data_IF_065504826097
#
_entry.id   IF_065504826097
#
_cell.length_a   1.000
_cell.length_b   1.000
_cell.length_c   1.000
_cell.angle_alpha   90.00
_cell.angle_beta   90.00
_cell.angle_gamma   90.00
#
_symmetry.space_group_name_H-M   'P 1'
#
loop_
_entity.id
_entity.type
_entity.pdbx_description
1 polymer ?
#
# COMPACT_ATOMS: atom_id res chain seq x y z
N UNK A 1 -31.61 10.71 20.87
CA UNK A 1 -31.56 9.46 20.00
C UNK A 1 -30.30 9.43 18.85
N UNK A 2 -29.35 8.54 19.62
CA UNK A 2 -28.16 8.42 19.09
C UNK A 2 -27.76 7.51 17.89
N UNK A 3 -27.63 7.97 16.70
CA UNK A 3 -27.09 7.08 15.42
C UNK A 3 -25.78 6.84 15.16
N UNK A 4 -25.37 5.91 15.97
CA UNK A 4 -24.34 4.98 15.35
C UNK A 4 -24.11 4.71 13.89
N UNK A 5 -22.81 5.12 14.01
CA UNK A 5 -22.40 4.95 12.34
C UNK A 5 -21.62 3.83 12.56
N UNK A 6 -22.03 2.58 11.63
CA UNK A 6 -21.31 1.46 11.70
C UNK A 6 -20.44 1.73 10.68
N UNK A 7 -19.59 1.06 10.77
CA UNK A 7 -18.14 1.39 9.61
C UNK A 7 -18.45 -0.17 8.96
N UNK A 8 -18.39 -0.37 7.74
CA UNK A 8 -18.76 -1.32 7.01
C UNK A 8 -17.86 -2.11 6.68
N UNK A 9 -17.33 -2.76 7.18
CA UNK A 9 -16.08 -3.99 6.89
C UNK A 9 -16.42 -4.62 6.15
N UNK A 10 -16.53 -5.01 5.05
CA UNK A 10 -16.52 -5.41 3.98
C UNK A 10 -15.92 -7.01 4.31
N UNK A 11 -16.30 -8.24 4.70
CA UNK A 11 -15.53 -9.23 4.37
C UNK A 11 -15.96 -10.18 3.65
N UNK A 12 -14.83 -10.29 2.48
CA UNK A 12 -14.70 -11.33 1.16
C UNK A 12 -15.20 -12.57 2.21
N UNK A 13 -15.95 -13.00 2.18
CA UNK A 13 -16.09 -14.71 2.63
C UNK A 13 -15.76 -15.85 1.42
N UNK A 14 -14.64 -16.42 1.32
CA UNK A 14 -14.03 -17.12 1.09
C UNK A 14 -14.11 -18.73 1.56
N UNK A 15 -15.01 -19.76 1.11
CA UNK A 15 -15.18 -21.20 2.38
C UNK A 15 -13.62 -21.72 2.34
N UNK A 16 -13.20 -21.56 3.64
CA UNK A 16 -11.95 -22.94 3.49
C UNK A 16 -12.88 -24.08 4.06
N UNK A 17 -12.33 -25.30 3.41
CA UNK A 17 -12.82 -26.51 3.77
C UNK A 17 -12.29 -26.57 5.12
N UNK A 18 -12.79 -27.26 5.94
CA UNK A 18 -12.23 -27.69 7.34
C UNK A 18 -11.61 -29.22 7.34
N UNK A 19 -10.80 -29.42 7.78
CA UNK A 19 -10.00 -30.79 7.69
C UNK A 19 -9.14 -30.67 8.80
N UNK A 20 -9.41 -31.79 9.48
CA UNK A 20 -8.50 -31.91 11.12
C UNK A 20 -6.99 -31.49 11.28
N UNK A 21 -7.10 -31.33 12.87
CA UNK A 21 -5.56 -31.30 13.22
C UNK A 21 -4.81 -32.68 13.49
N UNK A 22 -3.53 -32.29 13.13
CA UNK A 22 -2.71 -32.78 13.86
C UNK A 22 -1.45 -32.20 14.43
N UNK A 23 -1.82 -32.19 15.78
CA UNK A 23 -0.77 -31.51 16.99
C UNK A 23 1.17 -31.80 16.36
N UNK A 24 1.32 -31.66 15.45
CA UNK A 24 2.86 -31.14 15.65
C UNK A 24 3.51 -30.81 14.48
N UNK A 25 3.68 -29.60 14.61
CA UNK A 25 4.17 -28.68 13.54
C UNK A 25 4.96 -27.55 13.75
N UNK A 26 6.38 -27.32 14.07
CA UNK A 26 6.93 -26.10 13.97
C UNK A 26 6.51 -25.11 12.66
N UNK A 27 6.21 -23.66 13.38
CA UNK A 27 5.83 -22.78 12.20
C UNK A 27 7.19 -22.57 11.51
N UNK A 28 6.61 -23.43 10.12
CA UNK A 28 7.34 -23.09 8.59
C UNK A 28 6.73 -21.85 8.34
N UNK A 29 7.69 -21.18 8.33
CA UNK A 29 7.35 -19.94 8.09
C UNK A 29 7.38 -20.30 6.88
N UNK A 30 6.86 -20.30 5.93
CA UNK A 30 6.46 -20.40 3.97
C UNK A 30 7.64 -19.80 3.80
N UNK A 31 8.59 -20.35 2.81
CA UNK A 31 9.60 -19.04 2.96
C UNK A 31 9.29 -18.43 1.39
N UNK A 32 8.21 -17.61 1.71
CA UNK A 32 7.86 -16.65 0.38
C UNK A 32 9.66 -16.67 -0.26
N UNK A 33 9.16 -17.24 -1.87
CA UNK A 33 10.48 -16.44 -2.83
C UNK A 33 11.00 -15.69 -2.55
N UNK A 34 12.57 -15.94 -2.52
CA UNK A 34 12.84 -14.52 -2.69
C UNK A 34 12.68 -12.92 -3.64
N UNK A 35 12.89 -11.45 -3.38
CA UNK A 35 12.05 -10.88 -4.45
C UNK A 35 13.18 -11.27 -5.37
N UNK A 36 12.35 -11.02 -6.56
CA UNK A 36 13.29 -11.17 -7.78
C UNK A 36 12.92 -10.09 -8.59
N UNK A 37 14.24 -9.19 -8.47
CA UNK A 37 14.41 -7.93 -9.02
C UNK A 37 13.68 -7.52 -9.88
N UNK A 38 14.23 -8.32 -10.96
CA UNK A 38 13.78 -8.39 -12.58
C UNK A 38 12.15 -8.29 -12.76
N UNK A 39 11.57 -8.92 -12.12
CA UNK A 39 10.08 -9.52 -11.80
C UNK A 39 9.32 -7.84 -11.46
N UNK A 40 9.95 -7.02 -10.11
CA UNK A 40 9.49 -5.62 -9.37
C UNK A 40 9.80 -5.18 -10.26
N UNK A 41 11.42 -4.72 -11.01
CA UNK A 41 11.48 -3.73 -12.18
C UNK A 41 10.64 -3.58 -13.20
N UNK A 42 10.35 -4.99 -13.87
CA UNK A 42 9.17 -4.68 -14.80
C UNK A 42 7.60 -4.53 -14.25
N UNK A 43 7.27 -4.85 -13.41
CA UNK A 43 5.68 -4.72 -12.22
C UNK A 43 6.02 -2.98 -12.21
N UNK A 44 7.01 -2.36 -11.75
CA UNK A 44 6.87 -0.42 -11.47
C UNK A 44 6.79 -0.54 -13.14
N UNK A 45 7.19 -0.48 -14.33
CA UNK A 45 7.30 -0.06 -15.15
C UNK A 45 5.69 -0.21 -16.40
N UNK A 46 5.23 -1.25 -15.63
CA UNK A 46 3.58 -1.51 -16.22
C UNK A 46 2.99 -0.66 -15.34
N UNK A 47 3.28 -0.50 -14.08
CA UNK A 47 2.41 0.68 -13.11
C UNK A 47 3.21 2.22 -13.58
N UNK A 48 3.82 2.54 -14.00
CA UNK A 48 4.54 3.56 -14.33
C UNK A 48 3.73 3.80 -15.89
N UNK A 49 3.40 2.83 -16.77
CA UNK A 49 2.67 3.13 -17.64
C UNK A 49 1.27 2.94 -17.98
N UNK A 50 0.77 2.38 -17.19
CA UNK A 50 -0.77 1.82 -16.66
C UNK A 50 -1.38 3.92 -16.31
N UNK A 51 -0.50 4.09 -15.00
CA UNK A 51 -0.65 5.93 -14.18
C UNK A 51 -0.65 6.90 -14.99
N UNK A 52 0.03 6.45 -16.54
CA UNK A 52 0.34 7.64 -17.40
C UNK A 52 -0.81 7.34 -18.32
N UNK A 53 -1.22 6.35 -18.92
CA UNK A 53 -2.63 6.21 -19.58
C UNK A 53 -3.38 6.39 -18.53
N UNK A 54 -4.04 6.10 -17.43
CA UNK A 54 -5.58 6.51 -16.67
C UNK A 54 -5.18 8.07 -16.44
N UNK A 55 -4.20 8.97 -16.21
CA UNK A 55 -4.28 10.28 -16.44
C UNK A 55 -4.73 10.97 -17.89
N UNK A 56 -3.72 10.16 -19.11
CA UNK A 56 -3.69 10.80 -20.41
C UNK A 56 -5.52 11.24 -20.31
N UNK A 57 -5.81 9.70 -20.49
CA UNK A 57 -7.48 9.46 -20.75
C UNK A 57 -8.66 9.95 -20.01
N UNK A 58 -8.30 10.28 -18.91
CA UNK A 58 -9.01 10.84 -17.49
C UNK A 58 -9.83 11.87 -18.37
N UNK A 59 -11.13 12.63 -18.70
CA UNK A 59 -11.50 13.82 -18.59
C UNK A 59 -12.05 14.62 -17.14
N UNK A 60 -11.75 15.84 -17.24
CA UNK A 60 -12.15 16.62 -16.00
C UNK A 60 -13.50 16.29 -15.62
N UNK A 61 -14.57 15.42 -15.95
CA UNK A 61 -15.74 15.16 -15.18
C UNK A 61 -15.19 13.95 -14.87
N UNK A 62 -14.65 13.13 -15.47
CA UNK A 62 -13.63 11.91 -15.02
C UNK A 62 -13.68 11.91 -13.43
N UNK A 63 -12.33 12.32 -13.21
CA UNK A 63 -11.83 12.79 -12.45
C UNK A 63 -12.25 13.54 -11.15
N UNK A 64 -13.72 14.38 -11.36
CA UNK A 64 -14.36 14.25 -10.37
C UNK A 64 -15.50 13.93 -10.04
N UNK A 65 -15.59 12.57 -11.16
CA UNK A 65 -16.72 11.26 -10.34
C UNK A 65 -16.22 10.70 -9.36
N UNK A 66 -17.38 9.85 -8.43
CA UNK A 66 -16.93 9.01 -7.53
C UNK A 66 -16.67 7.93 -7.96
N UNK A 67 -15.89 6.98 -7.05
CA UNK A 67 -15.22 5.62 -7.81
C UNK A 67 -15.58 4.97 -6.65
N UNK A 68 -16.01 3.94 -7.21
CA UNK A 68 -16.90 2.60 -6.47
C UNK A 68 -16.23 1.99 -5.49
N UNK A 69 -17.05 1.75 -4.40
CA UNK A 69 -16.85 1.28 -3.03
C UNK A 69 -15.98 2.37 -2.07
N UNK A 70 -15.72 3.72 -2.77
CA UNK A 70 -14.88 4.38 -1.61
C UNK A 70 -15.67 6.17 -1.34
N UNK A 71 -15.18 6.80 -0.60
CA UNK A 71 -15.36 8.17 -0.58
C UNK A 71 -14.82 9.10 -1.68
N UNK A 72 -13.80 8.72 -2.13
CA UNK A 72 -13.04 9.50 -2.77
C UNK A 72 -13.48 10.00 -4.50
N UNK A 73 -13.38 10.88 -5.14
CA UNK A 73 -13.04 10.98 -6.45
C UNK A 73 -11.86 10.37 -6.99
N UNK A 74 -12.17 10.42 -8.66
CA UNK A 74 -11.29 9.69 -9.14
C UNK A 74 -10.14 10.27 -9.21
N UNK A 75 -9.89 11.59 -8.97
CA UNK A 75 -8.61 12.31 -9.48
C UNK A 75 -7.90 12.14 -7.44
N UNK A 76 -8.89 11.57 -6.44
CA UNK A 76 -8.02 11.62 -4.81
C UNK A 76 -7.50 10.06 -4.98
N UNK A 77 -8.53 9.26 -5.56
CA UNK A 77 -7.88 7.89 -5.70
C UNK A 77 -6.46 7.79 -6.07
N UNK A 78 -6.58 8.09 -7.49
CA UNK A 78 -5.13 8.26 -8.41
C UNK A 78 -4.22 9.10 -7.44
N UNK A 79 -4.17 9.83 -6.42
CA UNK A 79 -3.24 10.57 -5.81
C UNK A 79 -3.01 9.37 -4.57
N UNK A 80 -3.99 8.73 -3.62
CA UNK A 80 -3.80 7.97 -3.04
C UNK A 80 -3.32 6.70 -3.75
N UNK A 81 -3.50 6.28 -4.56
CA UNK A 81 -2.50 4.89 -5.15
C UNK A 81 -0.88 5.57 -5.43
N UNK A 82 -0.81 6.55 -5.90
CA UNK A 82 0.46 7.51 -5.84
C UNK A 82 0.76 7.35 -4.52
N UNK A 83 0.10 7.46 -3.52
CA UNK A 83 0.71 7.74 -1.82
C UNK A 83 0.93 6.48 -1.14
N UNK A 84 0.40 5.15 -1.73
CA UNK A 84 0.82 4.13 -1.43
C UNK A 84 2.35 3.68 -1.54
N UNK A 85 3.30 4.04 -2.68
CA UNK A 85 4.78 3.98 -3.45
C UNK A 85 5.03 5.11 -2.33
N UNK A 86 4.71 6.10 -1.96
CA UNK A 86 5.26 7.33 -1.25
C UNK A 86 5.56 7.22 0.23
N UNK A 87 4.53 6.35 0.69
CA UNK A 87 4.36 5.76 2.10
C UNK A 87 5.36 4.56 2.28
N UNK A 88 5.74 3.71 1.37
CA UNK A 88 6.62 2.73 1.32
C UNK A 88 7.82 3.00 1.24
N UNK A 89 8.10 4.24 0.66
CA UNK A 89 9.92 4.83 0.88
C UNK A 89 9.83 5.32 2.26
N UNK A 90 8.80 5.63 3.08
CA UNK A 90 9.43 5.66 4.51
C UNK A 90 9.22 5.06 5.28
N UNK A 91 8.39 3.90 5.01
CA UNK A 91 8.53 2.50 6.00
C UNK A 91 10.07 2.09 5.59
N UNK A 92 10.57 1.74 4.56
CA UNK A 92 11.54 1.06 4.05
C UNK A 92 12.47 1.67 4.64
N UNK A 93 13.16 3.05 5.07
CA UNK A 93 13.54 4.04 5.57
C UNK A 93 13.80 3.76 7.50
N UNK A 94 12.32 3.56 7.56
CA UNK A 94 12.06 3.62 9.17
C UNK A 94 12.62 2.03 9.57
N UNK A 95 12.02 0.97 8.39
CA UNK A 95 12.73 -0.49 8.89
C UNK A 95 14.59 -0.54 8.95
N UNK A 96 14.67 0.44 7.99
CA UNK A 96 16.13 0.49 7.87
C UNK A 96 16.74 1.11 8.79
N UNK A 97 16.11 1.87 9.61
CA UNK A 97 16.82 2.75 11.10
C UNK A 97 16.40 1.42 12.45
N UNK A 98 15.39 0.94 12.27
CA UNK A 98 15.09 0.27 13.30
C UNK A 98 15.48 -1.05 13.23
N UNK A 99 16.03 -1.89 12.32
CA UNK A 99 16.57 -2.89 12.07
C UNK A 99 17.87 -3.21 12.49
N UNK A 100 18.54 -1.49 13.13
CA UNK A 100 19.66 -1.34 13.10
C UNK A 100 19.58 -0.80 15.00
N UNK A 101 18.61 -1.28 15.90
CA UNK A 101 18.33 -1.10 17.05
C UNK A 101 18.47 -2.37 18.21
N UNK A 102 18.61 -2.53 19.05
CA UNK A 102 18.06 -3.59 19.78
C UNK A 102 16.60 -3.88 19.73
N UNK A 103 16.11 -4.98 19.97
CA UNK A 103 15.14 -5.61 19.55
C UNK A 103 13.51 -5.67 20.64
N UNK A 104 13.80 -5.02 21.66
CA UNK A 104 13.60 -4.25 22.47
C UNK A 104 12.60 -2.95 22.68
N UNK A 105 13.62 -2.28 21.67
CA UNK A 105 13.11 -0.72 21.09
C UNK A 105 11.79 -1.38 19.51
N UNK A 106 12.17 -2.11 18.70
CA UNK A 106 11.65 -2.82 18.21
C UNK A 106 9.91 -2.76 18.58
N UNK A 107 9.67 -3.81 19.47
CA UNK A 107 8.51 -3.77 19.70
C UNK A 107 7.88 -2.04 20.87
N UNK A 108 8.32 -1.50 21.37
CA UNK A 108 7.78 -0.33 21.88
C UNK A 108 7.59 0.47 20.89
N UNK A 109 8.30 0.25 19.37
CA UNK A 109 7.70 1.37 17.96
C UNK A 109 6.81 0.87 17.60
N UNK A 110 6.36 -0.46 18.05
CA UNK A 110 5.40 -1.18 17.03
C UNK A 110 4.31 -0.74 17.67
N UNK A 111 4.27 -0.64 19.25
CA UNK A 111 3.21 -0.21 20.17
C UNK A 111 2.66 1.68 19.91
N UNK A 112 3.78 2.11 19.92
CA UNK A 112 3.86 3.50 19.45
C UNK A 112 3.31 3.81 18.03
N UNK A 113 3.04 2.96 16.92
CA UNK A 113 2.98 3.31 15.83
C UNK A 113 0.98 2.74 15.57
N UNK A 114 1.32 1.74 16.41
CA UNK A 114 -0.53 1.10 16.76
C UNK A 114 -1.27 2.01 17.44
N UNK A 115 -0.84 3.04 18.43
CA UNK A 115 -1.41 3.85 18.90
C UNK A 115 -1.66 5.32 17.94
N UNK A 116 -0.96 4.91 17.21
CA UNK A 116 -1.14 6.09 15.70
C UNK A 116 -2.13 5.58 14.76
N UNK A 117 -2.34 4.53 14.91
CA UNK A 117 -3.35 3.76 14.02
C UNK A 117 -4.63 4.61 13.39
N UNK A 118 -5.67 5.47 14.46
CA UNK A 118 -6.83 6.30 14.13
C UNK A 118 -5.65 7.60 13.21
N UNK A 119 -4.87 8.30 14.01
CA UNK A 119 -4.75 9.28 13.17
C UNK A 119 -3.88 8.65 11.70
N UNK A 120 -3.44 7.80 11.36
CA UNK A 120 -3.17 6.82 9.95
C UNK A 120 -4.91 7.39 9.16
N UNK A 121 -5.75 6.58 9.77
CA UNK A 121 -6.93 6.52 8.50
C UNK A 121 -7.08 8.53 8.27
N UNK A 122 -7.29 9.36 9.45
CA UNK A 122 -7.31 10.49 9.16
C UNK A 122 -6.20 11.44 8.27
N UNK A 123 -4.89 10.56 8.20
CA UNK A 123 -3.63 11.51 7.40
C UNK A 123 -3.98 11.29 6.16
N UNK A 124 -4.00 9.30 6.17
CA UNK A 124 -4.68 9.33 4.81
C UNK A 124 -5.53 9.83 3.75
N UNK A 125 -6.53 9.64 4.34
CA UNK A 125 -7.38 10.80 4.07
C UNK A 125 -8.03 11.78 3.54
N UNK A 126 -6.73 13.02 4.70
CA UNK A 126 -6.41 14.21 4.48
C UNK A 126 -5.60 14.33 3.67
N UNK A 127 -4.41 13.85 4.03
CA UNK A 127 -3.05 13.85 2.39
C UNK A 127 -4.11 13.10 1.29
N UNK A 128 -4.62 12.65 0.97
CA UNK A 128 -5.17 12.16 -0.31
C UNK A 128 -5.86 12.96 -0.72
N UNK A 129 -7.09 13.76 0.13
CA UNK A 129 -7.72 14.98 -0.37
C UNK A 129 -6.80 16.66 -0.25
N UNK A 130 -6.07 16.72 0.48
CA UNK A 130 -4.80 17.71 0.10
C UNK A 130 -3.94 17.61 -0.14
N UNK A 131 -3.26 16.03 -0.98
CA UNK A 131 -2.68 16.20 -1.85
C UNK A 131 -3.11 16.11 -2.96
N UNK A 132 -4.14 15.92 -3.69
CA UNK A 132 -4.94 15.48 -4.73
C UNK A 132 -5.04 17.11 -5.60
N UNK A 133 -5.47 18.12 -4.27
CA UNK A 133 -5.32 19.65 -4.44
C UNK A 133 -3.63 20.14 -4.71
N UNK A 134 -2.82 19.77 -3.80
CA UNK A 134 -1.36 20.31 -4.02
C UNK A 134 -0.22 19.85 -5.63
N UNK A 135 -1.20 19.02 -5.65
CA UNK A 135 -0.07 17.67 -7.04
C UNK A 135 -1.39 18.06 -7.81
N UNK A 136 -1.49 18.77 -8.30
CA UNK A 136 -1.97 18.95 -9.56
C UNK A 136 -1.90 18.38 -10.60
N UNK A 137 -2.92 17.49 -11.74
CA UNK A 137 -2.63 16.91 -12.43
C UNK A 137 -1.40 16.43 -13.07
N UNK A 138 -0.42 17.37 -13.42
CA UNK A 138 0.63 17.44 -14.25
C UNK A 138 1.51 17.19 -13.64
N UNK A 139 1.82 17.54 -11.68
CA UNK A 139 2.49 17.22 -10.88
C UNK A 139 2.60 15.40 -10.00
N UNK A 140 1.35 14.79 -10.45
CA UNK A 140 1.66 13.58 -9.84
C UNK A 140 2.08 12.90 -10.51
N UNK A 141 2.21 12.68 -12.00
CA UNK A 141 2.81 12.17 -13.01
C UNK A 141 4.66 12.13 -12.42
N UNK A 142 4.93 13.36 -12.56
CA UNK A 142 6.43 13.41 -12.31
C UNK A 142 6.63 12.95 -10.72
N UNK A 143 5.94 13.19 -9.83
CA UNK A 143 5.99 12.54 -8.70
C UNK A 143 5.97 11.26 -8.94
N UNK A 144 5.27 10.57 -9.34
CA UNK A 144 5.03 8.80 -9.54
C UNK A 144 6.08 8.41 -10.11
N UNK A 145 6.46 9.21 -11.28
CA UNK A 145 7.96 8.69 -11.88
C UNK A 145 9.27 8.43 -10.85
N UNK A 146 9.46 9.72 -9.88
CA UNK A 146 10.78 10.05 -9.40
C UNK A 146 10.52 8.85 -8.36
N UNK A 147 9.35 8.39 -7.86
CA UNK A 147 9.30 7.10 -6.63
C UNK A 147 9.64 6.54 -7.09
N UNK A 148 9.27 5.57 -8.45
CA UNK A 148 9.17 4.44 -8.83
C UNK A 148 10.78 4.00 -9.18
N UNK A 149 11.50 5.07 -9.44
CA UNK A 149 12.62 5.24 -9.77
C UNK A 149 13.34 5.00 -8.74
N UNK A 150 13.29 5.82 -7.78
CA UNK A 150 13.63 5.62 -6.00
C UNK A 150 13.38 4.57 -5.62
N UNK A 151 12.21 3.75 -6.02
CA UNK A 151 12.22 2.51 -5.01
C UNK A 151 13.39 1.12 -6.07
N UNK A 152 12.96 1.28 -7.56
CA UNK A 152 13.82 0.59 -8.43
C UNK A 152 15.50 0.60 -7.80
N UNK A 153 15.82 1.69 -7.82
CA UNK A 153 17.18 2.07 -7.49
C UNK A 153 17.75 1.76 -5.86
N UNK A 154 16.76 1.87 -5.08
CA UNK A 154 17.06 1.51 -3.71
C UNK A 154 16.96 -0.08 -3.64
N UNK A 155 15.91 -0.85 -4.42
CA UNK A 155 16.38 -2.23 -4.42
C UNK A 155 17.58 -2.87 -4.95
N UNK A 156 17.81 -2.15 -6.07
CA UNK A 156 19.24 -2.84 -6.28
C UNK A 156 20.43 -2.60 -5.88
N UNK A 157 20.26 -1.69 -4.73
CA UNK A 157 21.06 -1.53 -2.99
C UNK A 157 21.00 -2.37 -2.53
N UNK A 158 19.77 -3.38 -2.21
CA UNK A 158 19.69 -4.12 -1.37
C UNK A 158 20.27 -5.28 -0.74
N UNK A 159 20.89 -6.00 -0.26
CA UNK A 159 21.50 -7.44 0.26
C UNK A 159 20.13 -8.49 0.46
N UNK A 160 20.24 -9.61 0.40
CA UNK A 160 19.46 -10.52 0.55
C UNK A 160 19.49 -10.86 2.19
N UNK A 161 20.24 -10.43 2.98
CA UNK A 161 20.42 -10.22 4.23
C UNK A 161 19.51 -8.88 4.50
N UNK A 162 19.13 -7.48 4.02
CA UNK A 162 18.74 -6.68 4.45
C UNK A 162 17.20 -6.56 3.85
N UNK A 163 16.97 -7.89 2.78
CA UNK A 163 15.18 -7.64 2.58
C UNK A 163 15.12 -8.84 3.31
N UNK A 164 15.41 -9.69 3.60
CA UNK A 164 14.63 -10.71 4.99
C UNK A 164 14.64 -10.05 6.25
N UNK A 165 15.63 -9.08 6.79
CA UNK A 165 15.50 -8.06 7.53
C UNK A 165 13.74 -6.89 7.77
N UNK A 166 13.22 -7.36 8.89
CA UNK A 166 11.75 -7.19 9.00
C UNK A 166 11.33 -6.10 10.54
N UNK A 167 10.02 -6.03 10.68
CA UNK A 167 9.91 -5.38 11.80
C UNK A 167 8.20 -5.40 11.79
N UNK A 168 7.74 -5.08 13.31
CA UNK A 168 6.13 -5.17 13.71
C UNK A 168 5.07 -4.21 12.95
N UNK A 169 4.21 -4.16 12.26
CA UNK A 169 3.46 -3.14 11.48
C UNK A 169 1.83 -3.42 12.18
N UNK A 170 1.21 -2.69 11.94
CA UNK A 170 0.00 -2.24 12.99
C UNK A 170 -1.19 -2.85 11.51
N UNK A 171 -1.64 -4.21 11.73
CA UNK A 171 -2.25 -4.81 11.03
C UNK A 171 -3.80 -4.01 10.13
N UNK A 172 -4.21 -3.22 10.85
CA UNK A 172 -5.54 -2.68 10.68
C UNK A 172 -5.22 -1.06 10.17
N UNK A 173 -4.02 -0.58 9.58
CA UNK A 173 -3.49 0.01 8.74
C UNK A 173 -4.18 0.01 7.03
N UNK A 174 -4.39 -1.20 6.91
CA UNK A 174 -4.35 -1.90 5.57
C UNK A 174 -4.58 -3.29 5.27
N UNK A 175 -5.35 -3.67 4.70
CA UNK A 175 -5.56 -5.34 4.47
C UNK A 175 -4.49 -5.53 3.99
N UNK A 176 -3.44 -5.50 3.40
CA UNK A 176 -2.31 -6.30 3.26
C UNK A 176 -0.99 -6.37 4.35
N UNK A 177 -1.48 -5.24 5.22
CA UNK A 177 -0.99 -5.00 6.25
C UNK A 177 -0.60 -6.16 7.01
N UNK A 178 0.68 -6.87 7.50
CA UNK A 178 0.87 -8.00 8.91
C UNK A 178 1.43 -7.51 9.64
N UNK A 179 1.38 -8.56 10.84
CA UNK A 179 1.76 -7.82 12.32
C UNK A 179 3.22 -8.57 12.00
N UNK A 180 3.86 -8.95 10.89
CA UNK A 180 5.52 -8.43 10.88
C UNK A 180 5.44 -8.30 9.52
N UNK A 181 6.08 -7.31 8.86
CA UNK A 181 6.71 -7.79 7.88
C UNK A 181 8.30 -7.40 7.58
N UNK A 182 8.94 -7.85 6.44
CA UNK A 182 10.13 -7.76 5.76
C UNK A 182 10.46 -6.53 4.70
N UNK A 183 11.45 -6.21 4.45
CA UNK A 183 11.69 -5.31 3.70
C UNK A 183 11.17 -5.95 1.98
N UNK A 184 10.98 -7.22 1.88
CA UNK A 184 10.83 -7.47 0.46
C UNK A 184 8.76 -7.40 0.54
N UNK A 185 8.65 -8.23 1.68
CA UNK A 185 6.97 -7.99 1.91
C UNK A 185 6.30 -6.30 1.74
N UNK A 186 7.29 -5.56 2.06
CA UNK A 186 7.44 -3.47 1.99
C UNK A 186 7.59 -3.15 0.65
N UNK A 187 7.99 -3.86 -0.40
CA UNK A 187 8.08 -3.90 -1.75
C UNK A 187 7.14 -4.39 -2.69
N UNK A 188 6.58 -5.38 -2.09
CA UNK A 188 5.20 -5.93 -2.54
C UNK A 188 4.30 -5.17 -2.62
N UNK A 189 3.91 -4.93 -1.33
CA UNK A 189 2.93 -4.07 -0.89
C UNK A 189 2.32 -3.23 -1.85
N UNK A 190 3.20 -2.04 -2.19
CA UNK A 190 2.42 -0.72 -2.90
C UNK A 190 1.75 -1.68 -4.48
N UNK A 191 2.29 -1.90 -5.03
CA UNK A 191 1.42 -2.87 -6.19
C UNK A 191 0.41 -3.55 -5.89
N UNK A 192 0.26 -4.11 -5.03
CA UNK A 192 -0.81 -5.19 -4.55
C UNK A 192 -2.27 -4.38 -4.19
N UNK A 193 -1.51 -3.25 -3.37
CA UNK A 193 -2.68 -1.80 -2.91
C UNK A 193 -2.69 -1.00 -4.64
N UNK A 194 -1.51 -0.92 -5.32
CA UNK A 194 -2.46 -0.19 -6.54
C UNK A 194 -3.26 -0.75 -7.28
N UNK A 195 -2.88 -1.85 -7.15
CA UNK A 195 -3.90 -2.83 -8.50
C UNK A 195 -5.05 -3.11 -7.99
N UNK A 196 -5.63 -3.06 -6.11
CA UNK A 196 -6.65 -3.12 -5.28
C UNK A 196 -8.01 -1.81 -5.92
N UNK A 197 -7.00 -0.25 -5.90
CA UNK A 197 -7.46 0.72 -6.19
C UNK A 197 -7.51 1.46 -7.13
N UNK A 198 -6.66 0.60 -8.11
CA UNK A 198 -7.28 0.45 -9.85
C UNK A 198 -8.61 -0.12 -10.25
N UNK A 199 -9.09 -0.99 -9.53
CA UNK A 199 -10.34 -1.47 -9.68
C UNK A 199 -11.38 -0.95 -9.34
N UNK A 200 -11.38 0.23 -8.60
CA UNK A 200 -12.15 1.20 -7.98
C UNK A 200 -11.90 2.27 -9.22
N UNK A 201 -11.61 2.59 -9.95
CA UNK A 201 -11.54 3.95 -11.00
C UNK A 201 -13.08 3.92 -11.49
N UNK A 202 -13.50 4.69 -11.68
CA UNK A 202 -14.85 4.94 -12.99
C UNK A 202 -14.36 5.96 -13.49
N UNK A 203 -13.55 5.51 -14.59
CA UNK A 203 -13.26 6.69 -15.45
C UNK A 203 -13.59 5.86 -16.61
N UNK A 204 -14.05 6.91 -18.06
CA UNK A 204 -14.85 6.38 -19.36
C UNK A 204 -16.32 6.63 -18.75
N UNK A 205 -16.47 6.57 -20.42
CA UNK A 205 -18.21 6.49 -20.17
C UNK A 205 -18.91 5.80 -19.17
N UNK A 206 -20.01 6.39 -18.83
CA UNK A 206 -20.78 5.73 -17.87
C UNK A 206 -21.82 4.44 -18.52
N UNK A 207 -21.67 3.57 -18.16
CA UNK A 207 -22.52 2.29 -18.59
C UNK A 207 -23.66 2.69 -17.85
N UNK A 208 -24.89 2.95 -18.12
CA UNK A 208 -26.18 3.11 -17.64
C UNK A 208 -26.73 1.68 -17.99
#
# INVERSE_FOLDING_TARGET
>A
MGRSARIIILEASGSIRTGEASATGVYAMEERSPLDRRAFHAELERVRADFHRLRAEASPTDLRRPTDGTRWTNEQLLFHMLFGYMLVRVLLTLLGVFARLPGVVGRTFARLLDAAARPFHIINYLSSAAGSLYYNHHRMGAKMNRTLAALQQRLDRESTDSLSRGMHYPPRWDPYFQDWMTRADLYRYPTQHYDFHRAQLTLGPTHT
#
